data_IF_019003575120
#
_entry.id   IF_019003575120
#
_cell.length_a   1.000
_cell.length_b   1.000
_cell.length_c   1.000
_cell.angle_alpha   90.00
_cell.angle_beta   90.00
_cell.angle_gamma   90.00
#
_symmetry.space_group_name_H-M   'P 1'
#
loop_
_entity.id
_entity.type
_entity.pdbx_description
1 polymer ?
#
# COMPACT_ATOMS: atom_id res chain seq x y z
N UNK A 1 -17.53 -18.95 54.15
CA UNK A 1 -17.52 -17.29 53.81
C UNK A 1 -16.06 -16.77 53.24
N UNK A 2 -15.94 -16.35 52.62
CA UNK A 2 -14.80 -15.37 52.16
C UNK A 2 -13.45 -16.82 51.58
N UNK A 3 -12.96 -16.41 50.14
CA UNK A 3 -13.25 -15.30 49.06
C UNK A 3 -12.67 -16.07 48.05
N UNK A 4 -13.36 -16.66 46.95
CA UNK A 4 -12.94 -16.88 45.13
C UNK A 4 -12.75 -15.80 45.13
N UNK A 5 -11.72 -14.57 45.21
CA UNK A 5 -11.66 -13.33 44.17
C UNK A 5 -10.02 -12.81 43.71
N UNK A 6 -9.13 -13.97 43.70
CA UNK A 6 -8.18 -13.43 43.80
C UNK A 6 -6.55 -14.34 42.87
N UNK A 7 -7.14 -14.61 41.98
CA UNK A 7 -6.57 -15.83 41.40
C UNK A 7 -6.84 -14.94 39.56
N UNK A 8 -7.73 -14.28 39.18
CA UNK A 8 -8.18 -13.46 37.72
C UNK A 8 -7.10 -12.81 37.71
N UNK A 9 -6.86 -11.99 38.36
CA UNK A 9 -6.00 -10.60 38.37
C UNK A 9 -4.65 -10.66 37.29
N UNK A 10 -4.16 -11.54 37.48
CA UNK A 10 -3.00 -11.73 36.54
C UNK A 10 -2.93 -11.74 35.17
N UNK A 11 -3.99 -12.27 34.90
CA UNK A 11 -4.40 -12.36 32.95
C UNK A 11 -5.14 -11.10 32.63
N UNK A 12 -5.08 -9.72 33.51
CA UNK A 12 -5.29 -8.62 32.50
C UNK A 12 -4.10 -7.68 32.29
N UNK A 13 -3.15 -8.18 32.22
CA UNK A 13 -1.60 -7.45 32.56
C UNK A 13 -1.06 -7.33 31.28
N UNK A 14 -1.60 -7.89 29.86
CA UNK A 14 -1.07 -8.01 28.65
C UNK A 14 -1.56 -7.47 27.82
N UNK A 15 -3.13 -6.82 27.69
CA UNK A 15 -3.26 -6.07 26.93
C UNK A 15 -3.19 -4.46 26.67
N UNK A 16 -1.70 -4.08 26.63
CA UNK A 16 -1.75 -2.81 26.54
C UNK A 16 -0.51 -2.68 25.57
N UNK A 17 -0.81 -3.75 24.41
CA UNK A 17 0.26 -3.66 23.23
C UNK A 17 -0.52 -2.79 22.26
N UNK A 18 -0.30 -1.10 22.80
CA UNK A 18 -1.12 -0.83 21.69
C UNK A 18 -1.03 -0.67 20.27
N UNK A 19 -2.59 -1.23 20.35
CA UNK A 19 -3.45 -1.28 19.54
C UNK A 19 -3.64 0.13 18.62
N UNK A 20 -2.53 0.50 18.38
CA UNK A 20 -2.99 2.14 17.64
C UNK A 20 -2.36 2.32 15.98
N UNK A 21 -3.29 1.09 15.33
CA UNK A 21 -3.17 1.42 13.78
C UNK A 21 -4.54 0.62 13.69
N UNK A 22 -5.51 0.93 14.07
CA UNK A 22 -7.29 0.23 13.89
C UNK A 22 -7.41 1.09 12.73
N UNK A 23 -6.92 1.10 11.27
CA UNK A 23 -7.24 1.97 10.14
C UNK A 23 -8.62 0.57 10.15
N UNK A 24 -9.80 1.52 10.03
CA UNK A 24 -11.01 0.82 10.08
C UNK A 24 -11.18 0.75 7.94
N UNK A 25 -10.95 -0.27 7.86
CA UNK A 25 -11.24 -1.34 6.82
C UNK A 25 -12.55 -1.58 6.48
N UNK A 26 -12.88 -0.54 5.62
CA UNK A 26 -14.05 -0.62 4.87
C UNK A 26 -13.86 -1.64 3.60
N UNK A 27 -14.18 -3.14 3.97
CA UNK A 27 -14.51 -3.74 3.53
C UNK A 27 -15.42 -3.69 2.51
N UNK A 28 -15.90 -3.23 1.52
CA UNK A 28 -16.75 -3.21 0.51
C UNK A 28 -16.68 -4.24 -0.36
N UNK A 29 -16.93 -5.44 -0.47
CA UNK A 29 -16.72 -6.75 -1.56
C UNK A 29 -18.19 -6.76 -2.86
N UNK A 30 -17.51 -5.18 -3.32
CA UNK A 30 -17.51 -5.63 -4.60
C UNK A 30 -16.85 -6.27 -5.51
N UNK A 31 -17.16 -7.22 -6.24
CA UNK A 31 -15.90 -7.81 -7.33
C UNK A 31 -15.62 -6.83 -8.07
N UNK A 32 -14.66 -6.01 -7.47
CA UNK A 32 -13.96 -5.02 -8.76
C UNK A 32 -13.30 -5.95 -9.58
N UNK A 33 -13.70 -5.45 -11.46
CA UNK A 33 -12.69 -6.57 -12.08
C UNK A 33 -11.14 -5.56 -12.15
N UNK A 34 -10.20 -6.60 -12.51
CA UNK A 34 -8.92 -5.65 -12.45
C UNK A 34 -8.43 -4.76 -13.61
N UNK A 35 -8.43 -3.80 -12.58
CA UNK A 35 -8.09 -2.19 -13.34
C UNK A 35 -6.56 -2.32 -12.70
N UNK A 36 -5.87 -2.59 -13.56
CA UNK A 36 -4.46 -2.41 -13.50
C UNK A 36 -3.74 -1.03 -13.06
N UNK A 37 -4.62 0.06 -13.58
CA UNK A 37 -4.19 1.31 -13.61
C UNK A 37 -4.45 1.86 -11.82
N UNK A 38 -5.70 1.63 -12.03
CA UNK A 38 -6.07 1.97 -10.26
C UNK A 38 -5.47 1.16 -9.60
N UNK A 39 -4.85 0.04 -9.27
CA UNK A 39 -4.13 -0.98 -8.56
C UNK A 39 -2.45 -0.20 -8.61
N UNK A 40 -1.96 -0.37 -9.56
CA UNK A 40 -0.76 0.67 -9.55
C UNK A 40 -0.71 2.08 -8.51
N UNK A 41 -1.72 3.09 -9.17
CA UNK A 41 -1.76 3.82 -8.84
C UNK A 41 -1.69 4.52 -7.04
N UNK A 42 -2.62 3.38 -6.71
CA UNK A 42 -2.89 3.59 -4.70
C UNK A 42 -1.56 2.61 -4.68
N UNK A 43 -0.96 1.86 -5.08
CA UNK A 43 0.13 1.54 -4.75
C UNK A 43 1.06 2.12 -4.16
N UNK A 44 1.40 3.60 -5.70
CA UNK A 44 2.47 4.17 -5.59
C UNK A 44 2.12 5.25 -4.77
N UNK A 45 0.95 5.70 -4.53
CA UNK A 45 0.83 6.98 -3.75
C UNK A 45 0.63 6.44 -2.27
N UNK A 46 0.26 5.15 -1.99
CA UNK A 46 0.39 4.80 -0.14
C UNK A 46 1.51 4.08 0.21
N UNK A 47 2.49 3.79 -0.97
CA UNK A 47 3.27 2.50 -0.84
C UNK A 47 4.84 3.58 -0.35
N UNK A 48 4.85 4.89 -1.53
CA UNK A 48 6.03 6.02 -0.87
C UNK A 48 5.82 6.60 0.22
N UNK A 49 6.91 6.51 1.66
CA UNK A 49 6.42 7.37 2.58
C UNK A 49 8.30 7.64 2.89
N UNK A 50 8.23 8.82 2.45
CA UNK A 50 9.95 9.63 3.07
C UNK A 50 10.29 9.50 4.38
N UNK A 51 9.94 8.57 5.18
CA UNK A 51 9.75 8.76 6.36
C UNK A 51 10.48 7.17 6.56
N UNK A 52 10.13 7.04 5.86
CA UNK A 52 10.60 4.54 5.72
C UNK A 52 11.55 4.68 5.16
N UNK A 53 12.71 3.74 5.59
CA UNK A 53 14.10 2.92 4.83
C UNK A 53 13.61 2.47 3.45
N UNK A 54 14.20 2.26 1.98
CA UNK A 54 13.95 1.48 1.16
C UNK A 54 13.27 0.62 0.94
N UNK A 55 13.66 -0.58 2.09
CA UNK A 55 13.36 -1.49 2.22
C UNK A 55 12.10 -2.19 2.77
N UNK A 56 11.81 -0.92 3.61
CA UNK A 56 10.23 -0.61 4.68
C UNK A 56 9.44 -0.02 3.57
N UNK A 57 9.62 0.59 2.69
CA UNK A 57 8.58 1.30 1.56
C UNK A 57 8.17 0.19 0.73
N UNK A 58 9.38 -0.52 0.57
CA UNK A 58 9.10 -1.60 -1.10
C UNK A 58 8.20 -2.53 -0.31
N UNK A 59 8.78 -3.27 1.17
CA UNK A 59 7.47 -3.90 1.81
C UNK A 59 6.05 -3.55 1.98
N UNK A 60 6.36 -2.72 2.19
CA UNK A 60 4.49 -1.77 2.21
C UNK A 60 4.03 -1.61 1.15
N UNK A 61 4.62 -1.29 0.28
CA UNK A 61 4.24 -0.95 -1.22
C UNK A 61 3.41 -2.11 -1.79
N UNK A 62 4.52 -3.54 -1.67
CA UNK A 62 3.91 -5.10 -1.75
C UNK A 62 2.80 -5.81 -1.17
N UNK A 63 2.69 -4.97 0.13
CA UNK A 63 1.55 -5.16 0.91
C UNK A 63 0.54 -4.53 0.67
N UNK A 64 0.57 -3.31 0.25
CA UNK A 64 -1.01 -2.89 -0.48
C UNK A 64 -0.87 -3.30 -1.80
N UNK A 65 -0.63 -3.83 -2.58
CA UNK A 65 -0.61 -4.24 -3.89
C UNK A 65 -1.53 -5.60 -3.61
N UNK A 66 -0.92 -6.45 -2.89
CA UNK A 66 -1.91 -7.43 -2.46
C UNK A 66 -2.81 -7.82 -2.30
N UNK A 67 -2.94 -6.53 -0.92
CA UNK A 67 -3.79 -5.88 -0.45
C UNK A 67 -5.17 -5.82 -1.14
N UNK A 68 -4.83 -4.98 -2.38
CA UNK A 68 -5.76 -4.55 -3.51
C UNK A 68 -5.92 -5.74 -4.34
N UNK A 69 -4.95 -6.26 -4.67
CA UNK A 69 -5.58 -7.79 -5.69
C UNK A 69 -5.99 -9.04 -4.88
N UNK A 70 -5.90 -8.81 -3.81
CA UNK A 70 -6.75 -9.94 -3.12
C UNK A 70 -8.68 -9.52 -3.20
N UNK A 71 -9.37 -10.28 -3.42
CA UNK A 71 -10.37 -10.78 -3.94
C UNK A 71 -10.80 -10.51 -5.36
N UNK A 72 -10.01 -9.48 -6.04
CA UNK A 72 -10.01 -8.89 -7.66
C UNK A 72 -10.29 -9.90 -8.28
N UNK A 73 -11.00 -10.22 -9.39
CA UNK A 73 -11.63 -11.17 -10.23
C UNK A 73 -10.12 -10.50 -11.36
N UNK A 74 -9.59 -11.42 -12.71
CA UNK A 74 -8.71 -11.46 -13.32
C UNK A 74 -7.31 -10.73 -13.40
N UNK A 75 -6.68 -10.88 -11.68
CA UNK A 75 -5.56 -10.51 -11.25
C UNK A 75 -4.65 -11.32 -11.94
N UNK A 76 -3.47 -11.05 -12.96
CA UNK A 76 -2.63 -11.88 -13.56
C UNK A 76 -1.22 -12.29 -12.36
N UNK A 77 -1.06 -13.85 -12.30
CA UNK A 77 -0.30 -14.37 -11.26
C UNK A 77 1.18 -13.21 -11.19
N UNK A 78 1.52 -13.25 -9.88
CA UNK A 78 2.67 -12.50 -9.89
C UNK A 78 2.79 -11.35 -9.85
N UNK A 79 1.57 -10.30 -10.06
CA UNK A 79 1.60 -9.07 -10.69
C UNK A 79 2.20 -8.06 -9.74
N UNK A 80 1.86 -8.37 -8.45
CA UNK A 80 2.32 -7.33 -7.56
C UNK A 80 4.08 -7.54 -7.35
N UNK A 81 4.66 -8.84 -7.62
CA UNK A 81 5.85 -8.70 -7.30
C UNK A 81 6.45 -8.23 -8.50
N UNK A 82 6.29 -8.21 -9.95
CA UNK A 82 6.56 -7.85 -10.93
C UNK A 82 6.38 -6.33 -11.05
N UNK A 83 5.68 -5.75 -10.05
CA UNK A 83 5.30 -4.29 -10.40
C UNK A 83 6.02 -3.85 -9.54
N UNK A 84 6.15 -4.43 -8.20
CA UNK A 84 6.88 -3.39 -7.10
C UNK A 84 8.54 -3.54 -7.62
N UNK A 85 8.72 -4.81 -8.11
CA UNK A 85 10.23 -4.91 -8.89
C UNK A 85 10.49 -3.83 -9.56
N UNK A 86 9.87 -3.46 -10.54
CA UNK A 86 10.00 -2.40 -11.87
C UNK A 86 9.54 -0.95 -11.06
N UNK A 87 8.79 -0.85 -10.21
CA UNK A 87 8.60 0.55 -9.55
C UNK A 87 10.00 0.72 -8.87
N UNK A 88 10.32 0.21 -7.87
CA UNK A 88 11.71 -0.05 -7.14
C UNK A 88 13.16 -0.24 -8.00
N UNK A 89 13.09 -0.05 -9.44
CA UNK A 89 13.94 0.32 -10.45
C UNK A 89 14.48 1.41 -10.54
N UNK A 90 13.18 1.98 -10.72
CA UNK A 90 12.64 3.73 -11.17
C UNK A 90 13.09 4.65 -9.85
N UNK A 91 14.47 5.09 -10.16
CA UNK A 91 14.50 5.78 -9.18
C UNK A 91 14.45 7.15 -9.12
N UNK A 92 13.78 8.31 -10.31
CA UNK A 92 13.55 8.93 -10.72
C UNK A 92 11.69 9.49 -9.92
N UNK A 93 11.03 8.34 -10.50
CA UNK A 93 10.06 8.73 -9.63
C UNK A 93 10.06 8.66 -8.30
N UNK A 94 10.50 7.71 -7.54
CA UNK A 94 10.41 7.64 -6.01
C UNK A 94 11.00 8.77 -5.73
N UNK A 95 11.95 9.41 -6.26
CA UNK A 95 12.55 10.78 -6.21
C UNK A 95 11.67 12.32 -6.43
N UNK A 96 10.67 12.13 -7.39
CA UNK A 96 9.75 12.86 -7.69
C UNK A 96 8.70 13.18 -7.06
N UNK A 97 8.18 12.08 -6.69
CA UNK A 97 7.15 11.23 -5.58
C UNK A 97 7.53 11.77 -3.94
N UNK A 98 8.65 11.16 -3.94
CA UNK A 98 8.91 11.81 -2.49
C UNK A 98 9.22 13.47 -2.10
N UNK A 99 9.69 14.24 -3.29
CA UNK A 99 10.20 15.61 -3.48
C UNK A 99 8.62 16.29 -3.40
N UNK A 100 7.50 15.53 -3.84
CA UNK A 100 6.44 16.12 -3.50
C UNK A 100 5.43 15.97 -2.52
N UNK A 101 6.14 15.13 -1.86
CA UNK A 101 5.25 14.22 -0.34
C UNK A 101 5.95 15.47 0.72
N UNK A 102 7.38 15.33 0.48
CA UNK A 102 8.04 16.40 1.32
C UNK A 102 8.08 17.76 1.49
N UNK A 103 8.37 18.39 0.06
CA UNK A 103 8.64 19.76 0.16
C UNK A 103 7.02 20.42 -0.02
N UNK A 104 5.65 19.56 -0.05
CA UNK A 104 4.31 20.08 -0.13
C UNK A 104 4.07 20.70 -0.96
N UNK A 105 5.05 20.89 -2.49
CA UNK A 105 5.01 21.54 -3.19
C UNK A 105 3.67 21.37 -4.36
N UNK A 106 2.61 21.55 -3.83
CA UNK A 106 1.62 21.77 -4.69
C UNK A 106 1.34 21.94 -5.81
N UNK A 107 2.54 22.52 -6.25
CA UNK A 107 3.03 23.26 -7.82
C UNK A 107 2.99 22.03 -8.16
N UNK A 108 4.04 21.32 -8.51
CA UNK A 108 4.85 19.82 -8.68
C UNK A 108 4.19 18.75 -8.78
N UNK A 109 2.96 18.67 -7.65
CA UNK A 109 1.87 17.64 -7.62
C UNK A 109 1.35 17.00 -8.88
N UNK A 110 0.84 17.63 -9.83
CA UNK A 110 0.55 17.46 -11.03
C UNK A 110 0.76 17.22 -12.35
N UNK A 111 2.18 16.96 -12.29
CA UNK A 111 2.97 16.85 -12.71
C UNK A 111 3.80 15.40 -12.95
N UNK A 112 4.17 15.46 -11.08
CA UNK A 112 4.16 14.17 -10.67
C UNK A 112 3.00 13.14 -10.64
N UNK A 113 2.12 13.77 -10.36
CA UNK A 113 0.46 12.53 -10.81
C UNK A 113 0.66 12.03 -11.98
N UNK A 114 1.38 12.80 -13.29
CA UNK A 114 0.93 12.50 -14.36
C UNK A 114 2.24 11.68 -14.97
N UNK A 115 3.62 11.88 -14.44
CA UNK A 115 4.34 11.25 -14.21
C UNK A 115 4.19 9.26 -13.60
N UNK A 116 3.26 9.57 -12.54
CA UNK A 116 2.36 8.01 -11.94
C UNK A 116 1.99 7.21 -12.40
N UNK A 117 1.32 8.16 -13.11
CA UNK A 117 -0.07 7.64 -14.42
C UNK A 117 0.40 6.91 -15.66
N UNK A 118 1.33 8.23 -16.10
CA UNK A 118 2.56 7.68 -17.41
C UNK A 118 2.99 6.47 -17.20
N UNK A 119 4.15 6.14 -16.03
CA UNK A 119 4.42 4.47 -15.42
C UNK A 119 3.65 3.59 -15.18
N UNK A 120 2.37 3.98 -14.22
CA UNK A 120 1.21 2.52 -14.37
C UNK A 120 0.87 2.29 -15.76
N UNK A 121 0.30 3.23 -16.45
CA UNK A 121 -0.15 2.65 -17.95
C UNK A 121 0.66 2.09 -18.52
N UNK A 122 2.20 2.59 -18.49
CA UNK A 122 3.02 1.46 -19.62
C UNK A 122 3.24 -0.31 -18.89
N UNK A 123 3.24 0.00 -17.61
CA UNK A 123 3.67 -1.45 -17.12
C UNK A 123 1.87 -2.04 -17.42
N UNK A 124 0.73 -1.43 -17.24
CA UNK A 124 -0.42 -1.91 -17.34
C UNK A 124 -1.12 -2.34 -18.71
N UNK A 125 -0.14 -1.65 -19.96
CA UNK A 125 -0.42 -1.95 -21.44
C UNK A 125 -0.17 -3.32 -21.86
N UNK A 126 0.92 -4.06 -20.37
CA UNK A 126 0.99 -5.52 -20.56
C UNK A 126 0.27 -6.50 -19.95
N UNK A 127 -1.12 -6.08 -19.66
CA UNK A 127 -1.95 -6.51 -19.02
C UNK A 127 -3.25 -5.94 -19.40
N UNK A 128 -3.42 -5.11 -20.53
CA UNK A 128 -5.00 -4.67 -20.70
C UNK A 128 -4.88 -4.99 -21.91
N UNK A 129 -3.78 -5.62 -22.93
CA UNK A 129 -3.55 -5.98 -23.63
C UNK A 129 -3.95 -7.27 -24.54
N UNK A 130 -4.71 -7.63 -23.69
CA UNK A 130 -4.91 -9.51 -23.67
C UNK A 130 -6.69 -9.88 -23.94
#
# INVERSE_FOLDING_TARGET
>A
MRSFCTAVLFCLFTWTSVSGYVWKKSSVSYSRQFKCDDICYDTLMSGVNPHLSYPEQRQKAKMMCDARAFGTRGVPHGFCSKFITKFFRERSLQEDIKEVIDNRDFRSVPLVLAEVRSFCSNICYRYNGR
#
